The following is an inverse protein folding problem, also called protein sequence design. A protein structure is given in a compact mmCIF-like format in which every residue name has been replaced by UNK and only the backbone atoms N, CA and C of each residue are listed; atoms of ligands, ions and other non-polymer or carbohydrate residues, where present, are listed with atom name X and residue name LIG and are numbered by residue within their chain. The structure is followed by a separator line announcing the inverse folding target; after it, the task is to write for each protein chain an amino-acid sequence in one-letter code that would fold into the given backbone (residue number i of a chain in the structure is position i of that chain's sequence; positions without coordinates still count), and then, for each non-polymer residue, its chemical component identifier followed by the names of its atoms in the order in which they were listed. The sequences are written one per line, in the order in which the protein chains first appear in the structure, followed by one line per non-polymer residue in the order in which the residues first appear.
data_IF_027057061865
#
_entry.id   IF_027057061865
#
_cell.length_a   1.000
_cell.length_b   1.000
_cell.length_c   1.000
_cell.angle_alpha   90.00
_cell.angle_beta   90.00
_cell.angle_gamma   90.00
#
_symmetry.space_group_name_H-M   'P 1'
#
loop_
_entity.id
_entity.type
_entity.pdbx_description
1 polymer ?
#
# COMPACT_ATOMS: atom_id res chain seq x y z
N UNK A 1 -30.55 80.66 -18.59
CA UNK A 1 -30.25 79.24 -18.58
C UNK A 1 -28.93 79.32 -17.84
N UNK A 2 -28.62 78.00 -16.82
CA UNK A 2 -27.36 78.44 -16.06
C UNK A 2 -26.54 77.73 -16.59
N UNK A 3 -25.25 76.98 -16.34
CA UNK A 3 -24.05 77.83 -15.46
C UNK A 3 -22.36 77.57 -15.62
N UNK A 4 -21.63 78.58 -14.93
CA UNK A 4 -20.19 78.13 -14.78
C UNK A 4 -19.56 76.79 -14.67
N UNK A 5 -18.50 76.95 -14.40
CA UNK A 5 -17.47 76.45 -14.07
C UNK A 5 -16.31 74.88 -14.86
N UNK A 6 -15.57 74.87 -14.79
CA UNK A 6 -13.87 75.41 -13.92
C UNK A 6 -13.18 74.39 -13.62
N UNK A 7 -11.75 74.32 -14.01
CA UNK A 7 -10.52 73.40 -13.72
C UNK A 7 -10.75 72.36 -14.01
N UNK A 8 -9.41 71.62 -14.10
CA UNK A 8 -8.55 70.87 -13.53
C UNK A 8 -8.48 69.67 -14.43
N UNK A 9 -6.78 69.40 -14.70
CA UNK A 9 -6.48 67.93 -15.66
C UNK A 9 -6.78 66.69 -14.37
N UNK A 10 -6.28 65.72 -14.65
CA UNK A 10 -5.87 64.34 -13.58
C UNK A 10 -6.91 63.57 -12.61
N UNK A 11 -7.78 62.73 -13.01
CA UNK A 11 -7.91 61.70 -12.35
C UNK A 11 -9.49 60.69 -13.16
N UNK A 12 -8.49 59.32 -13.01
CA UNK A 12 -9.79 58.70 -13.86
C UNK A 12 -8.81 57.60 -13.94
N UNK A 13 -8.03 56.53 -13.42
CA UNK A 13 -8.55 55.27 -12.65
C UNK A 13 -7.92 54.31 -13.67
N UNK A 14 -6.77 53.39 -12.86
CA UNK A 14 -7.02 52.77 -11.87
C UNK A 14 -7.27 51.07 -12.87
N UNK A 15 -6.87 50.77 -13.38
CA UNK A 15 -7.49 49.03 -13.15
C UNK A 15 -6.66 48.28 -14.36
N UNK A 16 -5.22 48.69 -14.48
CA UNK A 16 -4.73 47.75 -15.56
C UNK A 16 -3.73 46.52 -14.17
N UNK A 17 -3.87 46.46 -13.21
CA UNK A 17 -3.38 45.59 -12.35
C UNK A 17 -4.01 44.26 -11.32
N UNK A 18 -5.87 44.90 -12.10
CA UNK A 18 -6.49 44.12 -10.79
C UNK A 18 -6.95 42.47 -11.70
N UNK A 19 -6.94 43.00 -13.30
CA UNK A 19 -7.14 41.64 -14.19
C UNK A 19 -4.91 40.87 -14.66
N UNK A 20 -4.95 40.71 -13.19
CA UNK A 20 -3.59 39.62 -13.21
C UNK A 20 -5.02 38.44 -12.88
N UNK A 21 -4.98 37.84 -13.88
CA UNK A 21 -5.16 36.08 -13.80
C UNK A 21 -5.92 35.67 -12.41
N UNK A 22 -7.09 36.01 -12.21
CA UNK A 22 -8.08 34.90 -11.76
C UNK A 22 -8.13 33.61 -12.81
N UNK A 23 -6.96 33.13 -13.16
CA UNK A 23 -6.97 31.94 -14.19
C UNK A 23 -7.66 31.16 -13.22
N UNK A 24 -8.78 30.89 -12.78
CA UNK A 24 -9.74 29.71 -12.20
C UNK A 24 -8.84 28.15 -12.77
N UNK A 25 -7.89 27.55 -12.31
CA UNK A 25 -7.49 26.51 -12.55
C UNK A 25 -8.40 25.23 -13.65
N UNK A 26 -7.79 25.31 -14.66
CA UNK A 26 -8.48 24.46 -15.11
C UNK A 26 -9.19 22.79 -14.46
N UNK A 27 -10.09 22.04 -14.72
CA UNK A 27 -10.61 21.29 -13.95
C UNK A 27 -9.06 20.04 -14.08
N UNK A 28 -8.80 19.97 -15.29
CA UNK A 28 -7.66 19.66 -15.53
C UNK A 28 -6.35 19.30 -14.45
N UNK A 29 -6.03 20.67 -14.27
CA UNK A 29 -4.55 21.30 -12.96
C UNK A 29 -5.24 20.93 -11.84
N UNK A 30 -6.74 21.11 -11.59
CA UNK A 30 -6.93 20.40 -10.34
C UNK A 30 -6.79 19.17 -9.77
N UNK A 31 -7.31 18.37 -10.63
CA UNK A 31 -7.21 16.77 -11.14
C UNK A 31 -6.09 16.35 -10.93
N UNK A 32 -5.24 16.90 -11.53
CA UNK A 32 -3.07 16.67 -11.30
C UNK A 32 -3.37 17.00 -10.28
N UNK A 33 -3.20 17.77 -9.54
CA UNK A 33 -2.75 18.13 -8.50
C UNK A 33 -3.24 17.87 -7.13
N UNK A 34 -4.50 17.12 -6.88
CA UNK A 34 -5.08 16.34 -6.23
C UNK A 34 -4.57 15.23 -6.18
N UNK A 35 -3.67 14.27 -7.42
CA UNK A 35 -3.66 13.36 -7.64
C UNK A 35 -2.17 13.06 -7.38
N UNK A 36 -1.21 14.37 -7.69
CA UNK A 36 0.01 14.30 -6.76
C UNK A 36 0.16 14.56 -5.21
N UNK A 37 -0.89 15.13 -4.78
CA UNK A 37 -1.08 15.45 -3.30
C UNK A 37 -1.31 13.76 -2.24
N UNK A 38 -2.44 13.11 -2.95
CA UNK A 38 -2.93 11.67 -2.71
C UNK A 38 -1.23 11.07 -2.65
N UNK A 39 -0.74 10.88 -4.21
CA UNK A 39 0.31 10.23 -3.80
C UNK A 39 1.52 10.42 -2.71
N UNK A 40 1.55 11.54 -2.79
CA UNK A 40 2.67 12.52 -1.80
C UNK A 40 2.28 11.40 -0.14
N UNK A 41 0.95 11.43 0.05
CA UNK A 41 0.31 11.37 1.37
C UNK A 41 0.18 9.38 1.56
N UNK A 42 0.06 8.62 0.56
CA UNK A 42 0.70 7.58 0.47
C UNK A 42 1.99 7.31 0.61
N UNK A 43 3.04 8.06 0.35
CA UNK A 43 4.22 8.04 0.16
C UNK A 43 4.65 7.95 1.69
N UNK A 44 4.01 9.24 2.26
CA UNK A 44 4.59 9.61 3.59
C UNK A 44 4.06 8.59 4.68
N UNK A 45 2.84 8.05 4.50
CA UNK A 45 2.28 7.03 5.58
C UNK A 45 3.14 5.79 5.15
N UNK A 46 3.48 5.40 3.85
CA UNK A 46 4.11 4.18 4.01
C UNK A 46 5.60 4.33 4.66
N UNK A 47 6.41 5.59 4.37
CA UNK A 47 7.20 5.84 5.36
C UNK A 47 7.34 5.93 6.68
N UNK A 48 6.08 6.83 7.07
CA UNK A 48 6.27 6.66 8.63
C UNK A 48 5.81 4.95 8.99
N UNK A 49 4.90 3.84 8.67
CA UNK A 49 4.29 2.80 8.94
C UNK A 49 5.83 1.95 9.31
N UNK A 50 6.58 1.73 7.80
CA UNK A 50 7.69 1.04 7.76
C UNK A 50 9.02 1.49 8.99
N UNK A 51 8.92 3.17 9.12
CA UNK A 51 9.99 3.56 10.14
C UNK A 51 9.07 3.14 11.73
N UNK A 52 7.75 2.64 11.52
CA UNK A 52 7.49 2.55 13.30
C UNK A 52 7.74 0.91 13.52
N UNK A 53 7.44 0.62 12.40
CA UNK A 53 7.67 -1.15 12.17
C UNK A 53 9.11 -1.64 12.66
N UNK A 54 10.13 -0.87 12.04
CA UNK A 54 11.24 -1.50 12.07
C UNK A 54 11.89 -1.03 13.52
N UNK A 55 11.62 -0.10 14.15
CA UNK A 55 11.96 0.94 15.46
C UNK A 55 11.58 -0.48 16.21
N UNK A 56 10.18 -1.21 15.92
CA UNK A 56 9.74 -2.19 16.96
C UNK A 56 10.63 -3.29 16.77
N UNK A 57 11.21 -3.54 15.45
CA UNK A 57 11.98 -4.82 15.37
C UNK A 57 13.44 -4.72 15.93
N UNK A 58 13.82 -3.20 16.07
CA UNK A 58 15.23 -3.09 17.08
C UNK A 58 15.49 -2.52 18.33
N UNK A 59 14.17 -2.20 19.10
CA UNK A 59 14.05 -1.84 20.60
C UNK A 59 13.39 -2.93 21.34
N UNK A 60 12.41 -3.80 20.82
CA UNK A 60 12.02 -4.88 21.03
C UNK A 60 12.81 -6.49 21.90
N UNK A 61 12.99 -6.46 23.33
CA UNK A 61 13.86 -7.54 23.27
C UNK A 61 13.45 -8.96 23.02
N UNK A 62 12.25 -9.12 22.64
CA UNK A 62 11.22 -10.12 22.69
C UNK A 62 11.17 -10.32 21.15
N UNK A 63 12.00 -11.49 20.35
CA UNK A 63 11.98 -11.20 18.62
C UNK A 63 10.10 -11.47 18.48
N UNK A 64 9.90 -12.75 18.93
CA UNK A 64 8.13 -12.78 18.36
C UNK A 64 7.36 -11.78 18.96
N UNK A 65 7.26 -10.95 19.84
CA UNK A 65 7.09 -9.63 20.04
C UNK A 65 7.25 -9.03 19.28
N UNK A 66 8.58 -8.32 19.06
CA UNK A 66 8.84 -7.53 17.78
C UNK A 66 8.56 -7.58 16.77
N UNK A 67 8.30 -9.02 16.08
CA UNK A 67 7.82 -9.93 14.85
C UNK A 67 6.15 -9.44 14.79
N UNK A 68 5.40 -9.98 15.80
CA UNK A 68 3.90 -9.93 15.57
C UNK A 68 3.58 -8.13 15.73
N UNK A 69 4.57 -7.35 16.61
CA UNK A 69 4.03 -6.02 16.55
C UNK A 69 4.09 -4.84 15.55
N UNK A 70 5.30 -5.65 14.70
CA UNK A 70 5.94 -5.23 13.61
C UNK A 70 4.64 -5.27 12.29
N UNK A 71 4.33 -6.74 12.49
CA UNK A 71 3.28 -7.19 11.30
C UNK A 71 1.91 -6.72 11.86
N UNK A 72 1.61 -6.32 12.64
CA UNK A 72 -0.01 -5.37 13.40
C UNK A 72 0.67 -3.94 12.67
N UNK A 73 1.85 -3.54 12.65
CA UNK A 73 1.34 -1.94 12.34
C UNK A 73 1.72 -1.86 10.98
N UNK A 74 2.29 -2.48 10.10
CA UNK A 74 2.40 -2.56 8.57
C UNK A 74 0.98 -3.07 8.08
N UNK A 75 0.46 -3.84 9.06
CA UNK A 75 -0.97 -4.42 8.65
C UNK A 75 -2.32 -3.57 8.36
N UNK A 76 -2.03 -3.00 9.42
CA UNK A 76 -2.65 -1.51 9.61
C UNK A 76 -2.66 -0.59 9.09
N UNK A 77 -1.00 0.29 8.73
CA UNK A 77 -0.32 0.97 8.13
C UNK A 77 -0.49 1.45 6.67
N UNK A 78 -0.80 0.00 6.12
CA UNK A 78 -0.95 -0.37 4.52
C UNK A 78 -2.00 -0.73 3.77
N UNK A 79 -3.45 -0.43 5.16
CA UNK A 79 -4.48 -0.99 4.37
C UNK A 79 -4.49 -2.67 4.00
N UNK A 80 -3.98 -3.65 4.44
CA UNK A 80 -4.27 -4.67 3.65
C UNK A 80 -4.77 -5.58 5.15
N UNK A 81 -5.16 -6.58 4.33
CA UNK A 81 -6.08 -7.71 4.90
C UNK A 81 -5.33 -8.91 6.15
N UNK A 82 -4.03 -9.20 4.85
CA UNK A 82 -3.16 -10.43 5.93
C UNK A 82 -1.66 -9.78 5.31
N UNK A 83 -0.93 -10.52 5.97
CA UNK A 83 0.51 -10.52 6.04
C UNK A 83 0.87 -12.08 6.56
N UNK A 84 2.29 -12.83 5.88
CA UNK A 84 2.68 -13.51 6.82
C UNK A 84 4.01 -13.89 6.63
N UNK A 85 4.99 -14.21 7.48
CA UNK A 85 6.31 -14.41 7.13
C UNK A 85 6.55 -16.25 6.70
N UNK A 86 6.94 -16.37 5.98
CA UNK A 86 7.38 -18.29 5.63
C UNK A 86 8.40 -18.17 5.73
N UNK A 87 9.16 -19.33 5.90
CA UNK A 87 10.34 -19.86 5.76
C UNK A 87 9.92 -21.13 4.39
N UNK A 88 11.08 -20.88 3.24
CA UNK A 88 10.62 -21.90 2.63
C UNK A 88 11.76 -23.12 2.47
N UNK A 89 10.86 -23.88 2.54
CA UNK A 89 12.16 -25.62 2.66
C UNK A 89 11.92 -25.94 0.85
N UNK A 90 13.13 -25.99 0.68
CA UNK A 90 13.82 -26.90 -0.18
C UNK A 90 14.55 -27.99 -0.49
N UNK A 91 14.41 -28.76 -1.63
CA UNK A 91 15.26 -30.26 -1.46
C UNK A 91 16.50 -30.00 -2.42
N UNK A 92 17.49 -30.14 -1.80
CA UNK A 92 18.72 -30.67 -2.64
C UNK A 92 18.59 -30.37 -4.21
N UNK A 93 17.23 -31.19 -4.65
CA UNK A 93 17.36 -31.89 -5.97
C UNK A 93 16.75 -30.55 -6.82
N UNK A 94 15.99 -29.43 -6.02
CA UNK A 94 14.98 -28.62 -6.98
C UNK A 94 15.72 -27.55 -6.54
N UNK A 95 15.35 -26.15 -7.24
CA UNK A 95 15.18 -24.82 -6.68
C UNK A 95 14.10 -24.25 -6.20
N UNK A 96 12.88 -25.01 -6.71
CA UNK A 96 11.93 -24.71 -6.23
C UNK A 96 11.78 -25.08 -4.65
N UNK A 97 11.18 -24.70 -3.55
CA UNK A 97 10.35 -24.94 -2.12
C UNK A 97 9.38 -26.41 -2.57
N UNK A 98 9.49 -27.37 -1.54
CA UNK A 98 8.64 -28.16 -1.38
C UNK A 98 7.72 -27.59 -0.33
N UNK A 99 7.94 -27.20 0.84
CA UNK A 99 6.83 -26.79 1.52
C UNK A 99 7.31 -25.27 2.02
N UNK A 100 6.58 -24.84 2.73
CA UNK A 100 6.56 -23.03 3.34
C UNK A 100 5.94 -23.60 5.03
N UNK A 101 6.71 -23.09 5.71
CA UNK A 101 6.33 -22.76 6.90
C UNK A 101 6.18 -21.57 7.07
N UNK A 102 5.04 -21.25 7.83
CA UNK A 102 4.27 -20.47 8.01
C UNK A 102 4.72 -19.87 9.64
N UNK A 103 5.67 -18.73 9.90
CA UNK A 103 6.03 -18.44 10.99
C UNK A 103 5.52 -17.82 11.71
N UNK A 104 4.92 -16.35 11.09
CA UNK A 104 4.24 -15.63 11.25
C UNK A 104 3.32 -15.12 10.56
N UNK A 105 1.86 -15.08 11.19
CA UNK A 105 0.72 -14.37 10.69
C UNK A 105 0.19 -13.04 11.47
N UNK A 106 -0.78 -12.12 10.37
CA UNK A 106 -0.70 -11.35 10.98
C UNK A 106 -2.32 -11.11 9.68
N UNK A 107 -3.77 -10.73 10.33
CA UNK A 107 -4.79 -10.56 9.62
C UNK A 107 -5.76 -9.44 10.26
N UNK A 108 -6.77 -9.04 9.65
CA UNK A 108 -7.19 -7.38 9.91
C UNK A 108 -8.28 -9.03 10.70
N UNK A 109 -8.77 -7.86 11.48
CA UNK A 109 -10.01 -8.61 12.50
C UNK A 109 -11.64 -9.07 11.73
N UNK A 110 -11.43 -10.17 11.63
CA UNK A 110 -12.76 -10.90 11.18
C UNK A 110 -12.03 -11.70 10.12
N UNK A 111 -10.96 -11.77 9.81
CA UNK A 111 -10.07 -12.82 9.21
C UNK A 111 -9.69 -14.19 9.79
N UNK A 112 -9.23 -15.52 8.91
CA UNK A 112 -8.79 -16.54 9.84
C UNK A 112 -7.51 -16.70 9.30
N UNK A 113 -5.98 -16.81 10.38
CA UNK A 113 -4.77 -17.18 9.85
C UNK A 113 -5.11 -18.27 8.79
N UNK A 114 -4.34 -18.65 8.02
CA UNK A 114 -4.10 -19.67 6.78
C UNK A 114 -3.81 -20.85 7.79
N UNK A 115 -2.66 -20.57 8.86
CA UNK A 115 -2.38 -21.84 9.56
C UNK A 115 -3.82 -22.60 10.37
N UNK A 116 -4.61 -21.40 11.06
CA UNK A 116 -5.83 -21.97 11.49
C UNK A 116 -6.68 -22.59 10.77
N UNK A 117 -6.85 -21.96 9.12
CA UNK A 117 -8.07 -22.46 8.38
C UNK A 117 -7.38 -23.77 7.89
N UNK A 118 -6.32 -23.61 7.70
CA UNK A 118 -5.67 -25.54 7.46
C UNK A 118 -5.35 -26.44 8.08
N UNK A 119 -5.28 -26.14 9.48
CA UNK A 119 -5.13 -26.87 10.46
C UNK A 119 -3.33 -26.90 10.85
N UNK A 120 -2.54 -26.57 9.77
CA UNK A 120 -1.42 -26.46 10.01
C UNK A 120 0.13 -25.65 9.58
N UNK A 121 0.86 -25.70 10.17
CA UNK A 121 1.58 -24.27 10.48
C UNK A 121 3.03 -24.63 8.96
N UNK A 122 2.35 -25.78 8.17
CA UNK A 122 3.51 -26.25 6.88
C UNK A 122 2.58 -26.73 5.92
N UNK A 123 2.58 -26.12 4.67
CA UNK A 123 1.34 -25.92 3.51
C UNK A 123 2.52 -26.81 2.32
N UNK A 124 2.31 -27.66 1.44
CA UNK A 124 3.01 -27.91 0.17
C UNK A 124 2.91 -26.80 -0.54
N UNK A 125 3.89 -26.13 -1.41
CA UNK A 125 4.14 -25.45 -1.77
C UNK A 125 3.29 -25.60 -3.08
N UNK A 126 2.45 -26.47 -3.77
CA UNK A 126 1.91 -27.02 -4.40
C UNK A 126 0.39 -26.28 -4.24
N UNK A 127 -0.20 -26.05 -2.79
CA UNK A 127 -1.39 -25.11 -2.61
C UNK A 127 -1.06 -23.88 -2.23
N UNK A 128 0.12 -23.27 -2.58
CA UNK A 128 0.45 -21.88 -3.01
C UNK A 128 0.67 -21.53 -4.62
N UNK A 129 0.96 -22.78 -5.22
CA UNK A 129 0.82 -22.60 -6.72
C UNK A 129 2.57 -22.61 -7.15
N UNK A 130 2.87 -23.49 -8.02
CA UNK A 130 4.36 -23.90 -8.61
C UNK A 130 4.61 -22.91 -9.51
N UNK A 131 3.90 -22.27 -10.10
CA UNK A 131 4.52 -21.30 -11.29
C UNK A 131 4.72 -20.20 -10.74
N UNK A 132 3.80 -19.39 -9.37
CA UNK A 132 3.94 -18.20 -8.74
C UNK A 132 5.56 -18.44 -7.97
N UNK A 133 5.29 -19.70 -7.08
CA UNK A 133 6.96 -19.98 -6.64
C UNK A 133 7.98 -19.72 -7.39
N UNK A 134 7.83 -20.00 -8.91
CA UNK A 134 8.77 -19.95 -9.88
C UNK A 134 9.26 -18.71 -10.17
N UNK A 135 8.13 -18.02 -10.20
CA UNK A 135 8.45 -16.31 -10.95
C UNK A 135 8.73 -15.81 -9.35
N UNK A 136 8.31 -15.78 -8.18
CA UNK A 136 8.84 -15.04 -6.81
C UNK A 136 10.58 -15.73 -7.15
N UNK A 137 10.89 -16.73 -6.75
CA UNK A 137 11.59 -17.57 -6.27
C UNK A 137 12.89 -17.09 -7.19
N UNK A 138 12.66 -17.54 -8.62
CA UNK A 138 13.44 -17.19 -9.71
C UNK A 138 13.86 -16.11 -10.67
N UNK A 139 12.48 -15.48 -10.92
CA UNK A 139 13.03 -13.82 -11.22
C UNK A 139 13.08 -12.65 -10.46
N UNK A 140 13.27 -13.11 -9.24
CA UNK A 140 12.73 -12.19 -7.90
C UNK A 140 12.21 -11.00 -7.84
N UNK A 141 10.72 -11.16 -8.90
CA UNK A 141 10.01 -10.39 -8.92
C UNK A 141 9.20 -10.69 -7.86
N UNK A 142 9.01 -9.32 -6.80
CA UNK A 142 7.87 -9.31 -5.86
C UNK A 142 7.09 -9.55 -6.28
N UNK A 143 5.61 -10.38 -5.69
CA UNK A 143 4.07 -10.23 -6.04
C UNK A 143 3.26 -9.48 -4.90
N UNK A 144 2.02 -9.11 -5.11
CA UNK A 144 1.09 -8.18 -4.43
C UNK A 144 0.12 -7.77 -5.27
N UNK A 145 -1.13 -7.42 -4.89
CA UNK A 145 -2.21 -6.55 -5.44
C UNK A 145 -3.71 -7.23 -5.02
N UNK A 146 -4.55 -7.25 -5.84
CA UNK A 146 -6.13 -7.26 -5.62
C UNK A 146 -6.30 -9.16 -5.88
N UNK A 147 -6.36 -10.02 -4.99
CA UNK A 147 -6.90 -11.92 -5.45
C UNK A 147 -7.25 -11.86 -6.48
N UNK A 148 -8.42 -10.80 -7.11
CA UNK A 148 -8.82 -11.33 -8.25
C UNK A 148 -7.46 -11.42 -9.82
N UNK A 149 -6.38 -11.11 -9.34
CA UNK A 149 -5.29 -11.07 -10.12
C UNK A 149 -4.54 -12.01 -10.19
N UNK A 150 -5.02 -12.57 -9.27
CA UNK A 150 -4.13 -13.73 -8.59
C UNK A 150 -3.80 -15.35 -10.00
N UNK A 151 -3.09 -16.02 -9.91
CA UNK A 151 -3.28 -17.26 -10.50
C UNK A 151 -3.52 -18.40 -9.97
N UNK A 152 -4.36 -18.98 -9.81
CA UNK A 152 -4.60 -20.35 -9.39
C UNK A 152 -3.35 -21.41 -9.17
N UNK A 153 -3.54 -21.91 -8.54
CA UNK A 153 -4.93 -22.54 -7.61
C UNK A 153 -4.85 -21.25 -6.13
N UNK A 154 -3.54 -20.40 -6.17
CA UNK A 154 -3.10 -19.66 -5.06
C UNK A 154 -4.52 -19.19 -4.88
N UNK A 155 -5.64 -17.97 -6.07
CA UNK A 155 -6.45 -17.50 -6.09
C UNK A 155 -7.94 -18.32 -5.30
N UNK A 156 -7.85 -19.01 -5.40
CA UNK A 156 -9.03 -20.39 -4.95
C UNK A 156 -8.97 -20.24 -4.05
N UNK A 157 -7.51 -20.56 -2.88
CA UNK A 157 -6.83 -20.90 -1.72
C UNK A 157 -7.28 -19.84 -1.33
N UNK A 158 -7.02 -18.45 -1.48
CA UNK A 158 -6.86 -17.40 -0.79
C UNK A 158 -8.61 -16.88 -0.67
N UNK A 159 -9.00 -17.14 -1.28
CA UNK A 159 -10.33 -17.17 -1.51
C UNK A 159 -11.55 -17.19 -0.78
N UNK A 160 -10.86 -18.90 -0.26
CA UNK A 160 -11.76 -19.93 0.48
C UNK A 160 -11.90 -18.90 2.00
N UNK A 161 -10.59 -18.30 2.27
CA UNK A 161 -9.98 -17.71 3.88
C UNK A 161 -10.80 -16.18 3.85
N UNK A 162 -11.31 -15.54 2.47
CA UNK A 162 -11.59 -14.29 2.40
C UNK A 162 -10.50 -13.53 2.26
N UNK A 163 -9.50 -13.63 2.33
CA UNK A 163 -8.03 -12.55 2.31
C UNK A 163 -8.69 -11.78 1.00
N UNK A 164 -8.60 -10.40 0.68
CA UNK A 164 -9.04 -9.61 -0.44
C UNK A 164 -7.78 -9.54 -1.37
N UNK A 165 -7.04 -8.92 -0.74
CA UNK A 165 -5.35 -8.40 -0.89
C UNK A 165 -4.41 -8.86 -0.22
N UNK A 166 -2.87 -9.07 -0.61
CA UNK A 166 -2.22 -9.51 -0.18
C UNK A 166 -0.45 -8.70 -0.86
#
# INVERSE_FOLDING_TARGET
MAPEIGANPMAGNIDLDLMQFSKHPSHETVVDLENHYRMLQKRDRLLEVTAQATNVLLTLENLDEAINTALNILGEGIDCDFICVLENVCESSSPLPIYCNFLYEWATSGLVPLTVAFGSTRLPSELIGGDLMEHYFLEGDGFGGLLEEWNEPMRSVFASVQIQSA
#
